data_IF_742770208565
#
_entry.id   IF_742770208565
#
_cell.length_a   1.000
_cell.length_b   1.000
_cell.length_c   1.000
_cell.angle_alpha   90.00
_cell.angle_beta   90.00
_cell.angle_gamma   90.00
#
_symmetry.space_group_name_H-M   'P 1'
#
loop_
_entity.id
_entity.type
_entity.pdbx_description
1 polymer ?
#
# COMPACT_ATOMS: atom_id res chain seq x y z
N UNK A 1 23.07 -7.34 8.96
CA UNK A 1 22.41 -6.28 9.47
C UNK A 1 22.54 -5.04 8.01
N UNK A 2 23.16 -5.81 7.13
CA UNK A 2 22.60 -5.05 5.46
C UNK A 2 21.34 -5.32 5.52
N UNK A 3 21.40 -6.84 5.09
CA UNK A 3 20.10 -7.38 4.70
C UNK A 3 18.80 -6.39 5.41
N UNK A 4 19.00 -6.83 6.97
CA UNK A 4 17.63 -6.25 7.78
C UNK A 4 17.55 -4.75 7.15
N UNK A 5 18.18 -4.03 6.82
CA UNK A 5 18.21 -2.51 6.82
C UNK A 5 17.65 -2.37 5.11
N UNK A 6 18.34 -3.14 4.43
CA UNK A 6 17.14 -3.39 2.20
C UNK A 6 15.98 -3.88 2.71
N UNK A 7 15.54 -4.58 3.75
CA UNK A 7 14.00 -4.70 3.76
C UNK A 7 13.24 -4.09 4.45
N UNK A 8 13.88 -3.31 5.10
CA UNK A 8 13.13 -1.93 6.13
C UNK A 8 13.03 -1.21 5.01
N UNK A 9 14.44 -0.36 4.08
CA UNK A 9 13.76 0.37 3.35
C UNK A 9 12.55 0.16 1.86
N UNK A 10 12.82 -1.36 1.49
CA UNK A 10 11.33 -1.84 0.93
C UNK A 10 10.08 -1.33 1.19
N UNK A 11 10.17 -1.86 2.61
CA UNK A 11 8.65 -1.60 3.66
C UNK A 11 8.57 -0.50 3.81
N UNK A 12 9.53 0.42 3.44
CA UNK A 12 8.96 1.77 3.79
C UNK A 12 9.18 2.50 2.40
N UNK A 13 9.58 2.02 1.13
CA UNK A 13 9.14 2.35 0.02
C UNK A 13 7.74 2.37 -0.16
N UNK A 14 7.39 0.99 -0.26
CA UNK A 14 6.08 0.59 -0.38
C UNK A 14 4.70 1.19 0.23
N UNK A 15 5.31 1.51 1.77
CA UNK A 15 4.54 2.38 2.05
C UNK A 15 4.37 3.81 2.08
N UNK A 16 5.43 4.43 1.11
CA UNK A 16 5.07 5.35 0.61
C UNK A 16 4.38 5.83 -0.60
N UNK A 17 4.26 4.56 -1.34
CA UNK A 17 3.73 4.25 -2.54
C UNK A 17 2.33 3.96 -2.40
N UNK A 18 2.11 3.35 -1.03
CA UNK A 18 0.32 3.18 -0.74
C UNK A 18 0.09 4.78 -0.61
N UNK A 19 1.05 5.58 0.18
CA UNK A 19 0.19 7.08 1.13
C UNK A 19 -0.17 7.77 0.00
N UNK A 20 0.81 7.46 -1.12
CA UNK A 20 0.91 8.40 -2.74
C UNK A 20 -0.61 7.95 -3.67
N UNK A 21 -1.12 6.92 -3.68
CA UNK A 21 -1.94 5.99 -4.06
C UNK A 21 -3.46 6.30 -3.27
N UNK A 22 -3.49 6.52 -1.71
CA UNK A 22 -4.36 7.33 -0.91
C UNK A 22 -4.62 9.02 -1.10
N UNK A 23 -3.97 9.19 -1.60
CA UNK A 23 -4.30 10.99 -1.40
C UNK A 23 -4.39 11.13 -3.03
N UNK A 24 -3.91 10.51 -3.87
CA UNK A 24 -4.06 10.92 -5.29
C UNK A 24 -5.81 10.06 -5.41
N UNK A 25 -6.29 9.27 -4.59
CA UNK A 25 -7.67 8.42 -4.97
C UNK A 25 -8.26 9.80 -4.55
N UNK A 26 -7.96 10.60 -3.75
CA UNK A 26 -9.57 11.34 -3.80
C UNK A 26 -9.32 12.85 -4.35
N UNK A 27 -8.31 12.63 -5.84
CA UNK A 27 -8.79 13.25 -6.80
C UNK A 27 -9.35 12.53 -8.01
N UNK A 28 -10.82 12.61 -8.49
CA UNK A 28 -11.34 12.17 -9.77
C UNK A 28 -10.64 12.12 -10.55
N UNK A 29 -10.27 13.13 -10.70
CA UNK A 29 -9.40 13.34 -12.36
C UNK A 29 -8.16 12.08 -12.48
N UNK A 30 -7.46 11.21 -11.93
CA UNK A 30 -6.32 10.83 -12.03
C UNK A 30 -6.80 9.47 -12.80
N UNK A 31 -6.04 9.50 -14.12
CA UNK A 31 -6.63 8.24 -14.71
C UNK A 31 -4.83 7.29 -14.25
N UNK A 32 -5.68 6.22 -13.66
CA UNK A 32 -5.31 4.80 -13.26
C UNK A 32 -4.46 4.04 -14.11
N UNK A 33 -4.58 4.12 -15.74
CA UNK A 33 -4.31 3.17 -16.78
C UNK A 33 -3.42 3.81 -17.70
N UNK A 34 -3.38 5.29 -17.04
CA UNK A 34 -1.77 5.88 -17.63
C UNK A 34 -0.61 6.32 -16.61
N UNK A 35 0.73 6.27 -17.58
CA UNK A 35 1.86 6.40 -16.89
C UNK A 35 1.76 7.96 -16.37
N UNK A 36 2.44 8.47 -15.29
CA UNK A 36 3.04 7.69 -14.29
C UNK A 36 2.05 7.19 -13.09
N UNK A 37 1.04 7.32 -13.26
CA UNK A 37 -0.27 6.63 -12.15
C UNK A 37 -0.28 4.55 -12.05
N UNK A 38 -0.16 4.29 -13.33
CA UNK A 38 -0.57 2.76 -13.46
C UNK A 38 0.20 1.89 -12.66
N UNK A 39 1.97 2.46 -12.54
CA UNK A 39 2.58 2.05 -11.94
C UNK A 39 2.25 1.94 -10.93
N UNK A 40 2.06 2.91 -9.97
CA UNK A 40 1.59 3.37 -8.50
C UNK A 40 0.34 2.03 -8.32
N UNK A 41 -0.56 2.12 -9.37
CA UNK A 41 -2.01 1.23 -9.06
C UNK A 41 -1.56 -0.36 -9.35
N UNK A 42 -0.52 -0.70 -10.12
CA UNK A 42 -0.19 -2.06 -10.50
C UNK A 42 0.97 -2.51 -9.30
N UNK A 43 1.00 -1.73 -8.60
CA UNK A 43 2.16 -1.94 -7.42
C UNK A 43 1.31 -2.02 -6.03
N UNK A 44 0.41 -1.35 -5.97
CA UNK A 44 -0.32 -0.91 -4.89
C UNK A 44 -1.59 -2.37 -4.87
N UNK A 45 -2.31 -2.55 -6.34
CA UNK A 45 -3.33 -3.00 -5.92
C UNK A 45 -3.43 -4.62 -5.50
N UNK A 46 -2.38 -5.25 -5.82
CA UNK A 46 -2.58 -6.76 -5.32
C UNK A 46 -2.28 -6.10 -3.27
N UNK A 47 -1.79 -5.34 -3.05
CA UNK A 47 -1.89 -4.99 -1.60
C UNK A 47 -3.36 -4.91 -1.12
N UNK A 48 -4.01 -3.83 -1.77
CA UNK A 48 -5.53 -3.72 -1.67
C UNK A 48 -6.40 -4.82 -2.05
N UNK A 49 -6.23 -5.85 -3.00
CA UNK A 49 -7.20 -7.07 -3.18
C UNK A 49 -7.82 -7.54 -2.29
N UNK A 50 -6.94 -8.22 -1.13
CA UNK A 50 -7.69 -8.68 0.11
C UNK A 50 -8.28 -7.81 0.45
N UNK A 51 -8.31 -6.56 0.43
CA UNK A 51 -8.62 -5.83 1.96
C UNK A 51 -9.65 -5.23 1.01
N UNK A 52 -10.58 -5.15 -0.05
CA UNK A 52 -11.51 -4.87 -0.83
C UNK A 52 -12.97 -6.04 -1.43
N UNK A 53 -12.14 -7.35 -0.62
CA UNK A 53 -13.33 -8.34 -0.62
C UNK A 53 -13.89 -8.79 0.40
N UNK A 54 -13.06 -7.80 1.66
CA UNK A 54 -13.69 -8.04 2.97
C UNK A 54 -14.26 -6.68 3.51
N UNK A 55 -13.91 -5.34 2.93
CA UNK A 55 -14.37 -3.85 3.42
C UNK A 55 -15.01 -3.98 2.36
N UNK A 56 -16.48 -3.68 2.20
CA UNK A 56 -16.98 -2.53 1.33
C UNK A 56 -16.67 -1.29 1.55
N UNK A 57 -16.87 -0.72 0.72
CA UNK A 57 -17.36 1.00 0.65
C UNK A 57 -17.91 1.45 0.80
N UNK A 58 -17.56 2.37 2.04
CA UNK A 58 -18.47 3.03 3.04
C UNK A 58 -18.75 4.13 2.63
N UNK A 59 -20.14 5.26 1.80
CA UNK A 59 -20.32 5.68 1.84
C UNK A 59 -19.46 6.30 0.35
N UNK A 60 -18.84 5.76 -0.75
CA UNK A 60 -17.98 5.96 -1.38
C UNK A 60 -17.07 6.13 -1.31
N UNK A 61 -16.20 5.75 -0.20
CA UNK A 61 -14.93 6.15 0.56
C UNK A 61 -14.52 4.81 0.56
N UNK A 62 -13.05 4.37 0.01
CA UNK A 62 -12.29 3.48 0.12
C UNK A 62 -11.72 3.27 1.42
N UNK A 63 -12.13 2.40 2.39
CA UNK A 63 -11.15 2.26 3.47
C UNK A 63 -10.51 1.46 3.43
N UNK A 64 -10.22 0.28 2.38
CA UNK A 64 -9.34 -0.69 2.24
C UNK A 64 -7.88 -0.11 2.57
N UNK A 65 -7.49 1.45 2.15
CA UNK A 65 -6.22 1.89 2.48
C UNK A 65 -5.78 1.82 3.53
N UNK A 66 -6.65 2.20 4.70
CA UNK A 66 -6.04 2.30 5.90
C UNK A 66 -5.59 1.22 6.73
N UNK A 67 -6.45 -0.33 5.90
CA UNK A 67 -6.48 -1.88 6.69
C UNK A 67 -5.37 -1.88 5.92
N UNK A 68 -4.87 -2.11 5.11
CA UNK A 68 -3.80 -1.95 3.89
C UNK A 68 -2.68 -1.57 4.64
N UNK A 69 -2.61 -0.32 5.36
CA UNK A 69 -1.56 0.52 5.80
C UNK A 69 -1.13 -0.04 6.68
N UNK A 70 -1.88 -0.42 7.71
CA UNK A 70 -1.86 -1.22 9.12
C UNK A 70 -1.15 -2.73 9.19
N UNK A 71 -2.18 -2.95 7.84
CA UNK A 71 -1.23 -4.73 7.90
C UNK A 71 0.03 -4.80 7.34
N UNK A 72 0.33 -3.96 6.19
CA UNK A 72 1.87 -4.15 5.93
C UNK A 72 2.94 -3.69 6.78
N UNK A 73 2.24 -2.69 7.84
CA UNK A 73 3.43 -2.46 8.80
C UNK A 73 3.28 -3.59 10.14
N UNK A 74 2.38 -4.15 10.12
CA UNK A 74 2.52 -5.57 11.01
C UNK A 74 3.07 -6.67 10.45
N UNK A 75 3.09 -6.37 9.09
CA UNK A 75 3.54 -7.90 8.04
C UNK A 75 5.67 -7.45 8.47
N UNK A 76 5.76 -5.95 8.01
CA UNK A 76 7.29 -5.34 8.11
C UNK A 76 7.43 -5.60 9.69
N UNK A 77 7.06 -5.99 10.94
CA UNK A 77 7.41 -5.63 12.36
C UNK A 77 7.82 -6.97 12.21
N UNK A 78 6.79 -8.11 11.87
CA UNK A 78 7.33 -9.49 11.68
C UNK A 78 8.02 -10.05 10.99
N UNK A 79 8.24 -9.58 10.17
CA UNK A 79 9.22 -9.71 9.02
C UNK A 79 10.85 -9.22 9.11
N UNK A 80 10.73 -7.88 10.28
CA UNK A 80 12.04 -7.65 10.55
C UNK A 80 12.56 -8.71 11.75
N UNK A 81 11.44 -8.71 12.57
CA UNK A 81 11.16 -10.00 13.44
C UNK A 81 12.78 -10.88 13.66
N UNK A 82 12.23 -11.72 12.48
CA UNK A 82 12.60 -13.06 12.37
C UNK A 82 13.42 -12.97 11.77
N UNK A 83 14.26 -11.80 11.19
CA UNK A 83 15.43 -11.50 10.26
C UNK A 83 16.61 -10.60 11.44
N UNK A 84 16.19 -10.22 12.79
CA UNK A 84 17.03 -9.86 13.69
C UNK A 84 17.93 -10.63 14.29
#
# INVERSE_FOLDING_TARGET
MSLYIAIQQLFELVQLVLIVRILLSWFPNVDWYKQPFKIIKDITDPIFAPFRRIIPPIGGFDLSPIAAFISLGMVEHIVLSLIR
#
